data_IF_746183868004
#
_entry.id   IF_746183868004
#
_cell.length_a   1.000
_cell.length_b   1.000
_cell.length_c   1.000
_cell.angle_alpha   90.00
_cell.angle_beta   90.00
_cell.angle_gamma   90.00
#
_symmetry.space_group_name_H-M   'P 1'
#
loop_
_entity.id
_entity.type
_entity.pdbx_description
1 polymer ?
#
# COMPACT_ATOMS: atom_id res chain seq x y z
N UNK A 1 -30.94 14.77 -23.64
CA UNK A 1 -31.41 15.17 -22.44
C UNK A 1 -30.22 14.63 -20.91
N UNK A 2 -29.70 15.27 -20.51
CA UNK A 2 -28.34 15.24 -20.00
C UNK A 2 -29.29 15.43 -18.58
N UNK A 3 -29.24 14.02 -17.54
CA UNK A 3 -30.10 14.11 -16.25
C UNK A 3 -28.35 14.93 -15.60
N UNK A 4 -28.92 15.69 -14.62
CA UNK A 4 -27.79 16.70 -13.20
C UNK A 4 -27.33 15.36 -12.63
N UNK A 5 -25.95 15.30 -12.52
CA UNK A 5 -25.65 14.84 -11.53
C UNK A 5 -25.63 15.60 -10.37
N UNK A 6 -26.78 14.33 -9.19
CA UNK A 6 -26.43 14.84 -8.22
C UNK A 6 -24.90 14.95 -7.19
N UNK A 7 -24.83 15.72 -7.14
CA UNK A 7 -23.61 16.02 -5.74
C UNK A 7 -24.22 15.64 -5.06
N UNK A 8 -24.21 14.90 -4.22
CA UNK A 8 -24.34 14.63 -2.74
C UNK A 8 -23.42 15.21 -1.85
N UNK A 9 -23.78 16.55 -0.97
CA UNK A 9 -23.39 17.13 -0.78
C UNK A 9 -23.16 16.79 1.28
N UNK A 10 -22.08 16.12 1.47
CA UNK A 10 -21.78 15.71 2.89
C UNK A 10 -22.23 16.89 3.89
N UNK A 11 -22.97 16.60 4.50
CA UNK A 11 -23.42 18.23 5.34
C UNK A 11 -22.42 17.65 6.41
N UNK A 12 -21.89 18.35 7.32
CA UNK A 12 -20.57 17.97 8.29
C UNK A 12 -21.44 18.57 9.79
N UNK A 13 -21.36 18.21 10.52
CA UNK A 13 -21.97 18.91 12.07
C UNK A 13 -21.61 20.49 11.94
N UNK A 14 -22.68 20.92 12.95
CA UNK A 14 -21.90 22.81 12.92
C UNK A 14 -20.29 22.94 13.67
N UNK A 15 -19.99 21.55 14.80
CA UNK A 15 -18.86 21.95 15.39
C UNK A 15 -17.35 21.40 14.48
N UNK A 16 -17.94 20.59 13.40
CA UNK A 16 -16.73 20.27 12.61
C UNK A 16 -15.84 21.35 12.06
N UNK A 17 -15.22 22.14 12.10
CA UNK A 17 -14.23 23.28 11.56
C UNK A 17 -12.72 22.93 11.06
N UNK A 18 -12.28 23.47 10.24
CA UNK A 18 -10.47 22.96 9.75
C UNK A 18 -9.73 23.01 10.64
N UNK A 19 -9.80 23.67 12.27
CA UNK A 19 -9.33 23.85 12.93
C UNK A 19 -8.90 22.50 13.85
N UNK A 20 -9.91 21.60 13.64
CA UNK A 20 -9.74 20.30 14.60
C UNK A 20 -8.58 19.46 13.84
N UNK A 21 -8.28 19.71 12.46
CA UNK A 21 -7.23 19.01 11.78
C UNK A 21 -6.18 19.87 11.45
N UNK A 22 -6.33 20.63 12.01
CA UNK A 22 -4.33 20.85 12.57
C UNK A 22 -3.49 20.59 13.38
N UNK A 23 -2.79 20.24 12.53
CA UNK A 23 -1.49 19.45 13.41
C UNK A 23 -1.80 18.04 13.42
N UNK A 24 -2.65 17.53 12.55
CA UNK A 24 -2.95 15.62 12.36
C UNK A 24 -1.47 15.23 11.70
N UNK A 25 -1.08 14.38 11.88
CA UNK A 25 -0.33 13.10 11.26
C UNK A 25 -0.64 12.41 10.79
N UNK A 26 -0.34 11.59 9.64
CA UNK A 26 -1.53 10.94 8.63
C UNK A 26 0.07 9.80 8.53
N UNK A 27 -0.19 8.37 8.74
CA UNK A 27 0.65 7.19 8.03
C UNK A 27 -0.19 6.62 7.23
N UNK A 28 0.35 5.96 6.09
CA UNK A 28 -0.29 4.81 5.43
C UNK A 28 0.55 3.46 5.08
N UNK A 29 -0.51 2.81 5.32
CA UNK A 29 -0.30 1.00 5.20
C UNK A 29 -0.88 0.96 3.73
N UNK A 30 0.25 0.05 2.97
CA UNK A 30 -0.77 -0.87 1.97
C UNK A 30 0.20 -2.18 1.81
N UNK A 31 -0.76 -2.78 1.34
CA UNK A 31 -0.46 -4.21 1.55
C UNK A 31 -0.51 -4.51 -0.29
N UNK A 32 0.40 -5.20 -0.44
CA UNK A 32 0.41 -5.60 -2.11
C UNK A 32 0.52 -7.48 -2.29
N UNK A 33 0.29 -8.03 -3.02
CA UNK A 33 0.90 -9.44 -3.27
C UNK A 33 2.21 -9.33 -3.93
N UNK A 34 3.22 -9.97 -3.96
CA UNK A 34 4.21 -10.75 -4.88
C UNK A 34 3.34 -11.75 -5.75
N UNK A 35 3.36 -11.00 -7.05
CA UNK A 35 2.63 -11.85 -8.18
C UNK A 35 3.98 -12.39 -9.20
N UNK A 36 4.47 -13.57 -9.55
CA UNK A 36 5.34 -14.05 -10.59
C UNK A 36 4.89 -13.44 -11.82
N UNK A 37 6.37 -13.62 -12.92
CA UNK A 37 5.66 -13.40 -14.03
C UNK A 37 4.57 -13.51 -15.15
N UNK A 38 3.95 -15.25 -15.03
CA UNK A 38 3.01 -15.48 -15.65
C UNK A 38 1.60 -14.90 -15.05
N UNK A 39 1.72 -14.35 -13.88
CA UNK A 39 0.51 -13.72 -13.32
C UNK A 39 -0.16 -14.75 -12.20
N UNK A 40 0.38 -15.52 -11.42
CA UNK A 40 -0.05 -16.33 -10.40
C UNK A 40 0.60 -15.22 -8.96
N UNK A 41 0.34 -16.16 -8.42
CA UNK A 41 0.82 -15.84 -6.95
C UNK A 41 2.14 -16.40 -6.31
N UNK A 42 3.37 -15.55 -5.66
CA UNK A 42 4.44 -15.96 -5.58
C UNK A 42 4.59 -16.74 -4.63
N UNK A 43 5.36 -18.06 -4.92
CA UNK A 43 5.61 -18.95 -3.81
C UNK A 43 7.22 -18.75 -2.92
N UNK A 44 7.96 -17.70 -4.08
CA UNK A 44 9.12 -17.13 -3.08
C UNK A 44 8.94 -16.86 -1.93
N UNK A 45 10.14 -16.80 -1.04
CA UNK A 45 10.46 -16.25 0.09
C UNK A 45 10.69 -14.56 0.34
N UNK A 46 10.38 -14.23 1.26
CA UNK A 46 10.89 -12.36 1.36
C UNK A 46 12.20 -12.23 0.80
N UNK A 47 12.30 -11.50 -0.09
CA UNK A 47 13.62 -11.51 -0.71
C UNK A 47 14.75 -11.08 0.50
N UNK A 48 15.71 -11.52 0.48
CA UNK A 48 16.87 -11.54 1.68
C UNK A 48 17.45 -10.30 1.78
N UNK A 49 17.70 -9.62 0.55
CA UNK A 49 18.25 -8.15 -0.04
C UNK A 49 17.68 -7.15 0.49
N UNK A 50 16.19 -7.38 1.04
CA UNK A 50 15.49 -6.34 1.79
C UNK A 50 15.19 -6.75 3.38
N UNK A 51 16.21 -7.62 4.27
CA UNK A 51 16.27 -7.87 5.33
C UNK A 51 15.28 -8.18 5.63
N UNK A 52 15.25 -8.88 6.94
CA UNK A 52 14.38 -9.49 7.52
C UNK A 52 13.03 -8.16 7.93
N UNK A 53 11.65 -9.34 7.13
CA UNK A 53 10.58 -8.98 7.17
C UNK A 53 10.00 -8.68 8.60
N UNK A 54 10.34 -9.54 9.45
CA UNK A 54 10.15 -9.16 10.79
C UNK A 54 10.60 -7.96 11.82
N UNK A 55 11.94 -7.26 11.22
CA UNK A 55 12.14 -6.23 11.89
C UNK A 55 12.67 -5.03 10.86
N UNK A 56 11.93 -5.13 9.92
CA UNK A 56 12.04 -4.02 8.87
C UNK A 56 11.12 -2.74 9.30
N UNK A 57 11.20 -1.56 9.43
CA UNK A 57 10.26 -0.76 9.81
C UNK A 57 9.22 -0.43 9.10
N UNK A 58 9.42 -0.67 7.80
CA UNK A 58 8.65 0.09 6.73
C UNK A 58 8.52 -0.86 5.72
N UNK A 59 8.79 -2.44 5.19
CA UNK A 59 9.07 -3.42 4.84
C UNK A 59 8.18 -4.87 5.46
N UNK A 60 7.61 -5.55 5.58
CA UNK A 60 7.07 -6.50 6.40
C UNK A 60 6.82 -7.44 5.27
N UNK A 61 5.92 -8.95 6.28
CA UNK A 61 4.56 -9.41 5.41
C UNK A 61 3.69 -9.42 6.37
N UNK A 62 2.62 -9.89 5.90
CA UNK A 62 1.56 -9.40 6.72
C UNK A 62 0.93 -11.26 6.82
N UNK A 63 -0.62 -11.56 6.42
CA UNK A 63 -0.55 -12.70 6.44
C UNK A 63 0.03 -13.52 5.50
N UNK A 64 0.54 -13.39 4.94
CA UNK A 64 1.55 -14.55 3.84
C UNK A 64 2.54 -14.25 3.81
N UNK A 65 3.46 -14.38 3.17
CA UNK A 65 4.78 -14.37 3.12
C UNK A 65 5.07 -13.41 1.34
N UNK A 66 4.07 -13.51 0.55
CA UNK A 66 3.79 -13.48 -0.48
C UNK A 66 3.14 -12.00 -0.54
N UNK A 67 2.44 -11.80 0.58
CA UNK A 67 1.72 -10.26 0.99
C UNK A 67 3.00 -9.45 2.15
N UNK A 68 3.58 -8.42 0.84
CA UNK A 68 4.18 -6.95 1.65
C UNK A 68 3.24 -6.68 1.48
N UNK A 69 3.42 -5.48 2.97
CA UNK A 69 3.35 -4.47 3.90
C UNK A 69 4.73 -3.04 3.90
N UNK A 70 3.69 -2.48 2.99
CA UNK A 70 4.83 -1.10 3.22
C UNK A 70 3.92 0.04 4.57
N UNK A 71 4.76 0.19 5.20
CA UNK A 71 4.04 1.15 6.24
C UNK A 71 5.03 2.24 5.90
N UNK A 72 4.34 3.67 6.05
CA UNK A 72 5.04 4.90 5.91
C UNK A 72 5.26 5.38 7.80
N UNK A 73 5.72 6.10 8.35
CA UNK A 73 5.83 7.14 9.26
C UNK A 73 5.05 7.65 9.54
N UNK A 74 4.60 8.42 10.52
CA UNK A 74 3.57 9.51 10.58
C UNK A 74 3.94 10.76 9.58
N UNK A 75 3.12 11.49 9.36
CA UNK A 75 4.25 12.50 7.99
C UNK A 75 2.53 14.23 8.31
N UNK A 76 3.41 14.55 8.38
CA UNK A 76 2.18 16.36 8.63
C UNK A 76 1.52 16.34 7.50
N UNK A 77 2.04 16.24 6.17
CA UNK A 77 1.28 16.48 5.23
C UNK A 77 0.99 14.92 3.76
N UNK A 78 0.12 14.51 3.44
CA UNK A 78 -0.46 13.75 2.12
C UNK A 78 0.87 13.96 1.55
N UNK A 79 1.06 14.85 0.90
CA UNK A 79 2.61 14.83 -0.03
C UNK A 79 3.80 13.88 0.46
N UNK A 80 3.89 14.89 1.82
CA UNK A 80 5.39 13.92 2.74
C UNK A 80 5.04 12.11 2.46
N UNK A 81 3.61 11.99 2.89
CA UNK A 81 3.30 10.71 3.33
C UNK A 81 3.34 9.66 1.68
N UNK A 82 2.81 10.68 1.23
CA UNK A 82 2.78 9.60 -0.67
C UNK A 82 4.10 9.78 -0.93
N UNK A 83 4.95 10.61 -0.82
CA UNK A 83 6.63 10.47 -1.70
C UNK A 83 6.97 9.49 -1.09
N UNK A 84 6.93 9.19 1.03
CA UNK A 84 7.55 8.51 1.59
C UNK A 84 7.44 7.06 1.13
N UNK A 85 6.02 6.67 0.80
CA UNK A 85 5.16 5.36 0.24
C UNK A 85 5.98 5.54 -1.21
N UNK A 86 6.22 6.07 -2.00
CA UNK A 86 6.96 5.75 -3.21
C UNK A 86 7.99 5.87 -3.00
N UNK A 87 8.92 5.96 -2.05
CA UNK A 87 10.33 5.42 -1.94
C UNK A 87 10.08 4.30 -1.74
N UNK A 88 9.59 3.96 -0.77
CA UNK A 88 9.36 2.55 -0.36
C UNK A 88 9.00 0.97 -1.46
N UNK A 89 8.17 1.91 -2.11
CA UNK A 89 7.82 0.78 -3.25
C UNK A 89 8.47 0.91 -4.26
N UNK A 90 9.63 1.87 -4.69
CA UNK A 90 10.81 1.55 -5.75
C UNK A 90 11.82 0.99 -4.98
N UNK A 91 12.26 0.83 -3.42
CA UNK A 91 13.32 0.25 -3.19
C UNK A 91 12.36 -1.34 -2.88
N UNK A 92 11.12 -1.50 -2.60
CA UNK A 92 10.98 -2.77 -3.14
C UNK A 92 10.82 -3.64 -4.58
N UNK A 93 10.37 -2.73 -5.21
CA UNK A 93 10.95 -2.83 -6.48
C UNK A 93 12.01 -3.64 -7.00
N UNK A 94 13.14 -3.11 -7.01
CA UNK A 94 14.36 -2.84 -7.05
C UNK A 94 14.82 -4.67 -6.26
N UNK A 95 14.42 -4.96 -5.30
CA UNK A 95 14.42 -6.28 -4.39
C UNK A 95 13.67 -7.48 -4.58
N UNK A 96 12.61 -7.31 -5.80
CA UNK A 96 11.99 -8.37 -6.31
C UNK A 96 12.81 -9.30 -7.24
N UNK A 97 12.95 -10.36 -7.21
CA UNK A 97 13.50 -11.46 -7.86
C UNK A 97 12.74 -12.03 -8.98
N UNK A 98 13.43 -12.88 -9.82
CA UNK A 98 12.57 -14.06 -10.89
C UNK A 98 11.38 -12.96 -11.59
N UNK A 99 11.56 -11.86 -11.98
CA UNK A 99 10.60 -10.37 -12.35
C UNK A 99 9.31 -10.61 -11.97
N UNK A 100 9.14 -10.41 -10.57
CA UNK A 100 7.95 -10.87 -9.75
C UNK A 100 7.72 -9.15 -10.12
N UNK A 101 6.60 -8.90 -9.78
CA UNK A 101 5.50 -7.98 -9.48
C UNK A 101 4.81 -7.43 -8.59
N UNK A 102 4.87 -6.31 -8.22
CA UNK A 102 3.42 -6.35 -6.89
C UNK A 102 2.00 -6.01 -7.60
N UNK A 103 1.27 -6.67 -7.05
CA UNK A 103 -0.03 -6.64 -7.89
C UNK A 103 -0.72 -5.31 -7.12
N UNK A 104 -1.30 -4.84 -8.23
CA UNK A 104 -1.85 -3.15 -7.69
C UNK A 104 -3.46 -3.35 -7.45
N UNK A 105 -3.92 -4.73 -7.36
CA UNK A 105 -5.71 -4.66 -7.51
C UNK A 105 -5.85 -5.16 -5.97
N UNK A 106 -7.31 -5.38 -5.74
CA UNK A 106 -7.53 -5.48 -4.17
C UNK A 106 -8.00 -6.64 -4.34
N UNK A 107 -8.57 -7.24 -5.48
CA UNK A 107 -8.90 -8.78 -5.60
C UNK A 107 -7.15 -9.45 -5.38
N UNK A 108 -7.24 -10.99 -5.27
CA UNK A 108 -6.09 -11.81 -5.61
C UNK A 108 -5.79 -11.87 -7.12
N UNK A 109 -4.62 -12.10 -7.46
CA UNK A 109 -3.66 -12.29 -8.34
C UNK A 109 -4.29 -14.21 -8.51
N UNK A 110 -3.85 -14.44 -10.11
CA UNK A 110 -4.18 -15.59 -9.65
C UNK A 110 -3.67 -16.71 -8.55
N UNK A 111 -4.65 -17.81 -8.41
CA UNK A 111 -4.10 -18.67 -7.19
C UNK A 111 -3.79 -20.21 -8.13
N UNK A 112 -2.93 -20.97 -7.60
CA UNK A 112 -2.61 -22.14 -7.94
C UNK A 112 -3.98 -22.85 -7.63
N UNK A 113 -4.29 -23.92 -8.12
CA UNK A 113 -5.14 -25.11 -7.71
C UNK A 113 -4.52 -26.03 -7.24
N UNK A 114 -3.45 -26.14 -5.79
CA UNK A 114 -2.85 -27.35 -4.96
C UNK A 114 -3.73 -27.76 -4.14
#
# INVERSE_FOLDING_TARGET
>A
MSQPESTSHVVLPTWVDSSLFKGMLRGIERESLRMQSNGFLSQALHPKTLGSALTHPHITTDYSEALMEFITPPQDSIKKALHYLADIHAIAHRHLENGEKLWPLSMPCMLDDQ
#
